data_IF_994828254514
#
_entry.id   IF_994828254514
#
_cell.length_a   1.000
_cell.length_b   1.000
_cell.length_c   1.000
_cell.angle_alpha   90.00
_cell.angle_beta   90.00
_cell.angle_gamma   90.00
#
_symmetry.space_group_name_H-M   'P 1'
#
loop_
_entity.id
_entity.type
_entity.pdbx_description
1 polymer ?
#
# COMPACT_ATOMS: atom_id res chain seq x y z
N UNK A 1 -0.68 -23.27 13.51
CA UNK A 1 -1.71 -23.56 11.73
C UNK A 1 -1.37 -21.82 11.65
N UNK A 2 -0.84 -21.87 10.15
CA UNK A 2 -0.91 -20.28 9.70
C UNK A 2 -1.78 -20.16 7.97
N UNK A 3 -2.27 -19.29 8.14
CA UNK A 3 -3.49 -18.66 7.47
C UNK A 3 -2.95 -17.12 6.49
N UNK A 4 -3.04 -17.87 5.11
CA UNK A 4 -2.62 -16.76 4.15
C UNK A 4 -3.65 -16.11 3.17
N UNK A 5 -4.09 -14.81 3.54
CA UNK A 5 -4.97 -13.87 2.57
C UNK A 5 -4.07 -13.24 1.64
N UNK A 6 -4.77 -12.52 0.48
CA UNK A 6 -4.44 -11.56 -0.15
C UNK A 6 -5.18 -10.12 0.45
N UNK A 7 -4.34 -9.05 -0.12
CA UNK A 7 -4.32 -7.61 0.06
C UNK A 7 -5.67 -6.89 -0.28
N UNK A 8 -6.18 -5.97 0.11
CA UNK A 8 -7.57 -5.33 -0.62
C UNK A 8 -6.53 -3.68 -1.51
N UNK A 9 -7.39 -3.83 -2.26
CA UNK A 9 -7.02 -2.32 -2.53
C UNK A 9 -7.33 -0.80 -1.81
N UNK A 10 -8.82 -0.73 -1.46
CA UNK A 10 -9.44 -0.03 -0.85
C UNK A 10 -9.08 -0.49 1.01
N UNK A 11 -8.53 0.84 1.35
CA UNK A 11 -7.94 1.16 2.86
C UNK A 11 -9.25 1.92 3.02
N UNK A 12 -9.38 1.93 4.58
CA UNK A 12 -10.09 2.70 5.55
C UNK A 12 -9.49 3.30 7.16
N UNK A 13 -9.38 4.35 7.10
CA UNK A 13 -8.38 4.81 8.42
C UNK A 13 -9.57 5.73 9.00
N UNK A 14 -10.60 5.61 8.71
CA UNK A 14 -12.20 6.85 9.05
C UNK A 14 -12.55 5.46 10.22
N UNK A 15 -13.13 4.59 10.06
CA UNK A 15 -13.91 3.72 10.75
C UNK A 15 -13.12 3.79 12.62
N UNK A 16 -13.44 3.50 13.46
CA UNK A 16 -13.75 3.25 14.78
C UNK A 16 -12.89 1.91 14.95
N UNK A 17 -11.28 2.19 15.28
CA UNK A 17 -10.56 1.30 15.72
C UNK A 17 -11.34 0.30 16.85
N UNK A 18 -11.47 -1.19 16.27
CA UNK A 18 -11.75 -1.93 17.21
C UNK A 18 -10.29 -2.40 18.41
N UNK A 19 -9.39 -2.13 17.68
CA UNK A 19 -8.40 -2.23 19.05
C UNK A 19 -7.41 -1.31 18.70
N UNK A 20 -6.44 -1.06 20.03
CA UNK A 20 -5.59 0.06 19.78
C UNK A 20 -3.92 -0.77 19.92
N UNK A 21 -4.12 -2.22 19.86
CA UNK A 21 -2.88 -3.00 20.03
C UNK A 21 -2.49 -3.15 18.27
N UNK A 22 -0.94 -2.62 18.20
CA UNK A 22 -0.48 -2.93 16.85
C UNK A 22 0.84 -3.06 16.76
N UNK A 23 1.86 -4.09 15.56
CA UNK A 23 3.00 -4.27 15.73
C UNK A 23 3.73 -3.13 14.74
N UNK A 24 4.89 -3.36 14.41
CA UNK A 24 5.68 -2.72 12.94
C UNK A 24 5.79 -4.06 12.17
N UNK A 25 5.65 -4.15 11.04
CA UNK A 25 6.28 -4.81 9.68
C UNK A 25 7.66 -4.74 9.92
N UNK A 26 7.98 -6.13 9.83
CA UNK A 26 9.61 -6.67 9.63
C UNK A 26 10.42 -6.31 8.56
N UNK A 27 9.90 -6.01 7.37
CA UNK A 27 10.49 -5.69 5.92
C UNK A 27 10.39 -4.19 5.81
N UNK A 28 10.71 -2.83 6.80
CA UNK A 28 10.48 -2.33 6.36
C UNK A 28 11.36 -1.68 5.38
N UNK A 29 12.85 -2.11 5.46
CA UNK A 29 13.82 -1.66 4.22
C UNK A 29 13.53 -2.16 3.10
N UNK A 30 13.16 -3.29 2.90
CA UNK A 30 13.02 -3.95 1.89
C UNK A 30 11.81 -2.57 0.89
N UNK A 31 10.37 -2.58 1.29
CA UNK A 31 10.15 -1.68 1.17
C UNK A 31 9.87 -0.06 0.93
N UNK A 32 11.25 0.24 1.88
CA UNK A 32 11.66 1.42 1.17
C UNK A 32 12.35 1.32 -0.31
N UNK A 33 12.49 0.39 -0.86
CA UNK A 33 13.45 0.06 -1.70
C UNK A 33 12.47 0.49 -2.88
N UNK A 34 11.53 -0.41 -2.81
CA UNK A 34 10.59 -0.35 -3.55
C UNK A 34 9.93 1.06 -3.43
N UNK A 35 9.30 1.82 -2.37
CA UNK A 35 9.60 3.28 -2.55
C UNK A 35 9.93 4.32 -3.12
N UNK A 36 10.98 3.76 -3.48
CA UNK A 36 12.07 4.88 -3.59
C UNK A 36 12.19 5.28 -5.26
N UNK A 37 11.85 3.47 -5.72
CA UNK A 37 11.53 3.41 -7.19
C UNK A 37 10.67 3.94 -7.55
N UNK A 38 8.51 3.55 -6.86
CA UNK A 38 7.69 4.31 -7.52
C UNK A 38 8.01 5.80 -6.96
N UNK A 39 8.62 6.43 -6.14
CA UNK A 39 8.22 8.13 -5.92
C UNK A 39 8.85 8.59 -7.38
N UNK A 40 9.76 8.03 -8.29
CA UNK A 40 10.48 8.83 -9.33
C UNK A 40 9.21 8.39 -10.77
N UNK A 41 8.15 8.10 -10.14
CA UNK A 41 7.22 7.84 -11.70
C UNK A 41 6.15 9.05 -11.64
N UNK A 42 5.55 9.58 -12.85
CA UNK A 42 4.72 10.35 -12.54
C UNK A 42 3.43 10.00 -12.36
N UNK A 43 2.38 10.76 -12.26
CA UNK A 43 0.93 10.34 -12.20
C UNK A 43 0.52 9.26 -13.33
N UNK A 44 0.71 10.00 -14.35
CA UNK A 44 0.48 9.52 -15.49
C UNK A 44 1.29 7.76 -15.73
N UNK A 45 2.83 7.59 -15.35
CA UNK A 45 3.17 6.18 -15.45
C UNK A 45 2.61 5.45 -14.34
N UNK A 46 2.12 6.15 -12.99
CA UNK A 46 1.42 4.88 -11.96
C UNK A 46 -0.19 4.84 -12.39
N UNK A 47 -1.15 5.79 -13.29
CA UNK A 47 -2.02 5.52 -13.87
C UNK A 47 -1.89 4.29 -14.96
N UNK A 48 -1.02 4.51 -15.55
CA UNK A 48 -0.54 3.53 -17.05
C UNK A 48 -0.35 2.28 -16.46
N UNK A 49 0.79 2.18 -15.00
CA UNK A 49 1.06 0.68 -14.94
C UNK A 49 0.44 0.28 -14.01
N UNK A 50 -0.68 1.12 -13.36
CA UNK A 50 -1.76 0.06 -12.14
C UNK A 50 -3.02 -0.16 -12.69
N UNK A 51 -3.02 0.65 -14.18
CA UNK A 51 -4.43 0.53 -14.80
C UNK A 51 -5.41 1.25 -14.09
N UNK A 52 -5.39 2.56 -13.52
CA UNK A 52 -6.18 3.21 -12.40
C UNK A 52 -6.51 4.59 -13.12
N UNK A 53 -7.39 4.98 -12.62
CA UNK A 53 -7.79 6.34 -13.15
C UNK A 53 -6.81 7.68 -12.92
N UNK A 54 -6.62 8.79 -13.33
CA UNK A 54 -5.83 9.98 -12.99
C UNK A 54 -6.37 10.59 -12.12
N UNK A 55 -7.00 10.08 -11.56
CA UNK A 55 -7.81 10.92 -10.18
C UNK A 55 -7.02 10.29 -8.80
N UNK A 56 -7.12 8.90 -8.92
CA UNK A 56 -6.02 8.04 -7.71
C UNK A 56 -4.61 7.83 -8.10
N UNK A 57 -4.21 7.89 -8.93
CA UNK A 57 -2.65 7.93 -9.27
C UNK A 57 -2.16 9.51 -8.93
#
# INVERSE_FOLDING_TARGET
MIIVLSPAKTLDYESRLLTRKYSMPQMVDEAQKLIDIMRTKSPADVSALMNISAELA
#
